data_IF_671524298938
#
_entry.id   IF_671524298938
#
_cell.length_a   1.000
_cell.length_b   1.000
_cell.length_c   1.000
_cell.angle_alpha   90.00
_cell.angle_beta   90.00
_cell.angle_gamma   90.00
#
_symmetry.space_group_name_H-M   'P 1'
#
loop_
_entity.id
_entity.type
_entity.pdbx_description
1 polymer ?
#
# COMPACT_ATOMS: atom_id res chain seq x y z
N UNK A 1 -13.90 12.26 -21.95
CA UNK A 1 -14.73 11.49 -22.14
C UNK A 1 -13.87 9.96 -22.06
N UNK A 2 -13.35 9.67 -23.62
CA UNK A 2 -12.58 8.21 -23.76
C UNK A 2 -10.98 8.42 -23.59
N UNK A 3 -10.66 9.58 -22.99
CA UNK A 3 -8.73 9.96 -22.74
C UNK A 3 -8.91 9.43 -21.00
N UNK A 4 -9.35 10.01 -20.56
CA UNK A 4 -9.76 10.08 -19.30
C UNK A 4 -9.75 8.26 -18.54
N UNK A 5 -10.51 7.41 -19.43
CA UNK A 5 -11.03 6.21 -18.99
C UNK A 5 -9.68 5.55 -19.70
N UNK A 6 -8.89 5.57 -20.56
CA UNK A 6 -7.94 5.17 -20.45
C UNK A 6 -6.60 5.16 -20.01
N UNK A 7 -6.69 6.15 -19.42
CA UNK A 7 -5.60 6.63 -18.25
C UNK A 7 -5.96 5.84 -16.67
N UNK A 8 -7.02 5.80 -16.91
CA UNK A 8 -7.58 4.97 -15.66
C UNK A 8 -6.98 3.50 -15.58
N UNK A 9 -7.62 3.35 -17.13
CA UNK A 9 -7.21 1.74 -17.17
C UNK A 9 -5.42 1.31 -17.08
N UNK A 10 -4.64 2.55 -17.62
CA UNK A 10 -3.28 2.45 -17.40
C UNK A 10 -2.61 2.21 -15.88
N UNK A 11 -3.31 3.20 -15.19
CA UNK A 11 -3.18 3.41 -13.69
C UNK A 11 -3.54 2.75 -12.99
N UNK A 12 -4.66 1.77 -13.28
CA UNK A 12 -5.13 0.39 -12.88
C UNK A 12 -3.86 -0.96 -12.77
N UNK A 13 -3.64 -0.97 -14.38
CA UNK A 13 -2.60 -2.24 -14.65
C UNK A 13 -1.70 -1.69 -14.17
N UNK A 14 -0.91 -0.22 -14.35
CA UNK A 14 0.26 -0.21 -13.35
C UNK A 14 0.14 -0.90 -11.92
N UNK A 15 -0.89 -0.30 -10.80
CA UNK A 15 -0.96 -0.63 -9.90
C UNK A 15 -1.05 -1.79 -9.58
N UNK A 16 -1.70 -2.61 -10.63
CA UNK A 16 -1.74 -4.06 -10.34
C UNK A 16 -0.10 -5.10 -10.84
N UNK A 17 0.12 -4.60 -11.77
CA UNK A 17 1.59 -5.19 -11.93
C UNK A 17 2.63 -5.25 -11.11
N UNK A 18 2.54 -4.13 -10.33
CA UNK A 18 3.68 -3.58 -9.28
C UNK A 18 3.14 -4.05 -7.96
N UNK A 19 2.00 -4.82 -7.77
CA UNK A 19 1.28 -5.20 -6.38
C UNK A 19 1.94 -6.49 -6.77
N UNK A 20 1.66 -7.42 -7.85
CA UNK A 20 2.21 -8.98 -8.16
C UNK A 20 3.64 -9.14 -7.76
N UNK A 21 4.12 -7.63 -8.67
CA UNK A 21 5.85 -8.24 -8.15
C UNK A 21 5.86 -8.27 -6.65
N UNK A 22 5.32 -7.12 -5.65
CA UNK A 22 6.09 -7.57 -4.58
C UNK A 22 5.30 -8.46 -3.98
N UNK A 23 4.38 -8.68 -4.50
CA UNK A 23 3.69 -9.91 -4.11
C UNK A 23 4.32 -11.11 -3.73
N UNK A 24 4.75 -11.52 -5.25
CA UNK A 24 5.32 -12.55 -5.48
C UNK A 24 6.90 -12.42 -4.70
N UNK A 25 7.81 -11.08 -4.77
CA UNK A 25 9.21 -11.29 -3.71
C UNK A 25 8.67 -11.54 -2.41
N UNK A 26 7.81 -10.93 -1.71
CA UNK A 26 7.76 -11.14 -0.21
C UNK A 26 7.17 -12.94 -0.23
N UNK A 27 5.97 -13.62 -0.85
CA UNK A 27 6.07 -15.08 -1.22
C UNK A 27 6.96 -15.71 -1.17
N UNK A 28 8.29 -15.47 -2.21
CA UNK A 28 9.21 -15.82 -2.12
C UNK A 28 10.23 -15.86 -0.81
N UNK A 29 10.41 -14.44 -0.20
CA UNK A 29 11.26 -14.38 1.42
C UNK A 29 10.05 -15.40 2.51
N UNK A 30 8.80 -15.19 2.31
CA UNK A 30 8.02 -15.92 2.94
C UNK A 30 8.34 -17.42 3.26
N UNK A 31 8.57 -17.98 1.85
CA UNK A 31 8.38 -19.72 1.42
C UNK A 31 9.78 -20.04 1.80
N UNK A 32 11.05 -19.04 2.05
CA UNK A 32 12.40 -19.51 2.48
C UNK A 32 12.66 -19.11 3.93
N UNK A 33 12.17 -17.73 4.38
CA UNK A 33 12.22 -17.77 5.71
C UNK A 33 11.13 -17.81 7.22
N UNK A 34 10.14 -18.53 6.25
CA UNK A 34 8.75 -18.85 7.66
C UNK A 34 8.87 -17.58 8.42
N UNK A 35 9.40 -16.39 7.96
CA UNK A 35 9.06 -15.41 8.99
C UNK A 35 7.67 -14.68 9.10
N UNK A 36 7.24 -14.25 10.33
CA UNK A 36 5.99 -14.18 11.04
C UNK A 36 5.77 -12.64 10.50
N UNK A 37 6.90 -11.94 10.68
CA UNK A 37 7.04 -10.66 10.40
C UNK A 37 6.79 -10.35 8.97
N UNK A 38 6.25 -10.79 7.98
CA UNK A 38 5.99 -10.82 6.44
C UNK A 38 4.57 -10.03 6.35
N UNK A 39 3.82 -11.03 7.65
CA UNK A 39 2.29 -10.86 8.17
C UNK A 39 2.01 -9.52 8.37
N UNK A 40 2.55 -8.37 8.60
CA UNK A 40 2.82 -6.93 8.48
C UNK A 40 2.65 -6.52 7.32
N UNK A 41 3.31 -6.75 6.47
CA UNK A 41 3.30 -6.31 5.11
C UNK A 41 2.00 -6.45 4.41
N UNK A 42 1.11 -7.75 5.09
CA UNK A 42 -0.57 -7.98 4.29
C UNK A 42 -1.40 -6.42 4.96
N UNK A 43 -1.10 -6.00 6.30
CA UNK A 43 -1.83 -4.75 6.96
C UNK A 43 -0.82 -3.67 5.74
N UNK A 44 0.26 -3.44 5.41
CA UNK A 44 0.69 -2.35 4.62
C UNK A 44 -0.32 -2.47 2.88
N UNK A 45 0.01 -3.50 2.29
CA UNK A 45 -0.78 -3.59 1.22
C UNK A 45 -2.31 -3.18 1.36
N UNK A 46 -2.93 -3.64 2.35
CA UNK A 46 -4.50 -3.54 2.30
C UNK A 46 -5.05 -2.09 2.37
N UNK A 47 -3.86 -1.37 3.11
CA UNK A 47 -3.66 -0.07 3.29
C UNK A 47 -3.59 0.86 2.14
N UNK A 48 -2.33 0.61 1.47
CA UNK A 48 -2.16 1.07 -0.27
C UNK A 48 -3.14 0.43 -1.06
N UNK A 49 -4.05 -0.24 -0.81
CA UNK A 49 -5.05 -0.82 -1.96
C UNK A 49 -6.54 0.74 -1.55
N UNK A 50 -6.59 0.99 -0.17
CA UNK A 50 -7.41 1.75 0.31
C UNK A 50 -6.83 3.40 0.20
N UNK A 51 -5.73 3.32 -0.16
CA UNK A 51 -5.40 4.76 -0.49
C UNK A 51 -5.11 4.98 -2.12
N UNK A 52 -5.07 3.62 -2.87
CA UNK A 52 -5.23 3.63 -4.73
C UNK A 52 -6.84 3.87 -4.94
N UNK A 53 -8.01 2.92 -3.69
CA UNK A 53 -9.38 3.39 -4.02
C UNK A 53 -9.75 5.07 -4.01
N UNK A 54 -8.83 5.54 -2.98
CA UNK A 54 -9.36 6.94 -2.40
C UNK A 54 -8.97 7.86 -3.62
N UNK A 55 -7.27 7.36 -3.94
CA UNK A 55 -7.20 8.59 -5.20
C UNK A 55 -8.23 8.35 -6.56
N UNK A 56 -8.37 7.15 -7.03
CA UNK A 56 -9.29 7.16 -8.26
C UNK A 56 -10.33 7.47 -7.57
N UNK A 57 -10.87 8.02 -6.31
CA UNK A 57 -12.19 8.47 -6.04
C UNK A 57 -12.05 9.71 -6.50
N UNK A 58 -11.09 10.48 -5.88
CA UNK A 58 -10.50 12.03 -5.90
C UNK A 58 -10.81 12.40 -7.56
N UNK A 59 -10.11 11.48 -8.29
CA UNK A 59 -9.84 11.75 -9.85
C UNK A 59 -11.13 11.71 -10.49
N UNK A 60 -12.29 10.68 -9.82
CA UNK A 60 -13.73 10.68 -10.34
C UNK A 60 -14.69 12.03 -10.19
N UNK A 61 -14.68 12.30 -8.61
CA UNK A 61 -15.53 13.12 -8.43
C UNK A 61 -15.16 14.38 -8.90
N UNK A 62 -14.07 14.76 -9.46
CA UNK A 62 -14.09 15.99 -9.97
C UNK A 62 -14.79 16.39 -11.00
N UNK A 63 -16.03 15.79 -11.76
CA UNK A 63 -16.84 15.36 -12.86
C UNK A 63 -18.30 16.07 -12.19
N UNK A 64 -18.43 15.66 -11.29
CA UNK A 64 -19.99 16.27 -10.42
C UNK A 64 -20.02 17.26 -9.56
N UNK A 65 -19.41 17.72 -8.68
CA UNK A 65 -19.61 18.70 -7.78
C UNK A 65 -19.01 20.13 -8.68
N UNK A 66 -19.66 21.48 -8.11
CA UNK A 66 -19.34 22.60 -8.92
C UNK A 66 -18.75 23.56 -7.80
N UNK A 67 -18.13 24.59 -8.12
CA UNK A 67 -17.57 25.30 -6.72
C UNK A 67 -16.78 24.90 -5.57
N UNK A 68 -16.80 25.99 -4.35
CA UNK A 68 -15.80 25.86 -3.04
C UNK A 68 -16.20 24.30 -2.63
N UNK A 69 -17.13 23.82 -2.53
CA UNK A 69 -17.34 21.96 -1.88
C UNK A 69 -16.70 21.31 -2.69
N UNK A 70 -15.72 20.98 -3.97
CA UNK A 70 -15.15 20.43 -4.75
C UNK A 70 -13.91 20.63 -4.20
N UNK A 71 -13.46 21.88 -3.39
CA UNK A 71 -11.94 22.40 -3.27
C UNK A 71 -11.58 21.30 -1.90
N UNK A 72 -12.85 21.51 -0.66
CA UNK A 72 -13.15 20.92 0.70
C UNK A 72 -13.17 19.58 0.44
N UNK A 73 -13.61 19.00 -0.34
CA UNK A 73 -13.72 17.79 -0.44
C UNK A 73 -12.85 16.70 -1.10
N UNK A 74 -11.56 17.31 -1.72
CA UNK A 74 -10.66 17.05 -2.34
C UNK A 74 -9.67 17.02 -0.88
N UNK A 75 -9.21 18.27 -0.77
CA UNK A 75 -8.22 18.49 0.49
C UNK A 75 -8.38 17.69 1.37
N UNK A 76 -10.26 17.36 2.49
CA UNK A 76 -10.16 15.97 3.26
C UNK A 76 -9.59 14.72 2.87
N UNK A 77 -10.06 14.72 1.41
CA UNK A 77 -9.87 12.70 0.85
C UNK A 77 -8.14 12.40 0.65
N UNK A 78 -7.33 13.68 0.59
CA UNK A 78 -6.03 14.19 0.22
C UNK A 78 -5.51 14.21 1.91
N UNK A 79 -6.11 14.10 2.51
CA UNK A 79 -6.00 14.36 4.05
C UNK A 79 -5.76 13.02 4.77
N UNK A 80 -7.48 12.35 4.69
CA UNK A 80 -7.01 10.72 4.60
C UNK A 80 -6.50 9.92 4.03
N UNK A 81 -6.12 10.25 3.02
CA UNK A 81 -5.26 9.58 2.10
C UNK A 81 -3.93 9.32 2.86
N UNK A 82 -3.52 10.15 3.25
CA UNK A 82 -1.90 10.72 3.92
C UNK A 82 -1.79 10.03 5.20
N UNK A 83 -2.82 9.76 6.31
CA UNK A 83 -3.23 9.22 7.15
C UNK A 83 -3.53 7.59 7.21
N UNK A 84 -4.02 7.33 6.09
CA UNK A 84 -3.77 5.84 5.87
C UNK A 84 -3.00 5.19 5.51
N UNK A 85 -2.13 6.51 4.47
CA UNK A 85 -0.72 6.26 3.74
C UNK A 85 0.47 6.34 5.23
N UNK A 86 0.35 6.80 5.92
CA UNK A 86 1.15 7.42 7.40
C UNK A 86 1.07 5.71 8.11
N UNK A 87 -0.41 5.39 8.11
CA UNK A 87 -0.48 4.07 8.86
C UNK A 87 0.22 3.00 8.60
N UNK A 88 0.22 3.05 7.11
CA UNK A 88 1.11 1.56 6.33
C UNK A 88 2.31 2.08 6.34
N UNK A 89 2.61 3.33 6.54
CA UNK A 89 4.04 3.63 7.07
C UNK A 89 4.54 2.45 8.28
N UNK A 90 3.79 2.64 9.24
CA UNK A 90 3.76 2.01 10.76
C UNK A 90 3.93 0.61 10.68
N UNK A 91 3.09 -0.25 9.59
CA UNK A 91 2.83 -1.12 9.25
C UNK A 91 4.14 -1.77 8.90
N UNK A 92 4.66 -1.03 7.77
CA UNK A 92 6.09 -1.62 7.40
C UNK A 92 7.19 -1.63 8.57
N UNK A 93 7.43 -0.69 9.57
CA UNK A 93 8.43 -0.35 10.33
C UNK A 93 8.29 -1.72 11.15
N UNK A 94 7.16 -1.77 11.90
CA UNK A 94 7.01 -3.27 12.33
C UNK A 94 6.84 -4.59 12.05
N UNK A 95 6.83 -4.68 10.60
CA UNK A 95 6.90 -5.58 10.17
C UNK A 95 8.84 -5.71 9.81
N UNK A 96 9.27 -4.75 9.33
CA UNK A 96 10.88 -5.16 9.28
C UNK A 96 11.80 -4.70 10.71
N UNK A 97 11.22 -4.48 11.27
CA UNK A 97 11.66 -4.91 12.84
C UNK A 97 11.83 -6.30 13.73
N UNK A 98 10.26 -6.64 13.06
CA UNK A 98 9.91 -7.81 13.97
C UNK A 98 10.85 -9.22 12.77
N UNK A 99 11.41 -8.70 11.54
CA UNK A 99 11.84 -9.50 10.61
C UNK A 99 13.19 -9.35 10.81
N UNK A 100 13.81 -8.41 11.48
CA UNK A 100 15.41 -8.30 11.60
C UNK A 100 15.30 -9.10 13.16
N UNK A 101 14.73 -9.03 14.33
CA UNK A 101 14.66 -9.71 15.45
C UNK A 101 14.54 -11.33 15.00
N UNK A 102 14.23 -11.71 13.96
CA UNK A 102 13.81 -13.37 13.92
C UNK A 102 15.25 -13.98 13.25
N UNK A 103 15.91 -12.64 12.52
CA UNK A 103 16.88 -13.32 11.61
C UNK A 103 17.92 -12.97 12.49
N UNK A 104 18.10 -12.31 13.87
CA UNK A 104 19.27 -12.54 15.22
C UNK A 104 18.61 -13.62 15.56
N UNK A 105 17.75 -14.01 16.22
CA UNK A 105 17.23 -14.91 17.42
C UNK A 105 18.02 -16.58 16.22
N UNK A 106 17.59 -16.38 14.92
CA UNK A 106 18.27 -17.46 13.91
C UNK A 106 19.63 -17.35 13.94
N UNK A 107 20.65 -16.68 13.83
CA UNK A 107 21.61 -16.52 13.54
C UNK A 107 22.79 -16.60 15.07
N UNK A 108 21.72 -16.14 16.20
CA UNK A 108 22.57 -16.47 17.56
C UNK A 108 22.25 -18.09 17.85
N UNK A 109 21.16 -18.81 17.56
CA UNK A 109 21.12 -20.46 17.47
C UNK A 109 22.12 -21.26 16.46
N UNK A 110 22.59 -20.66 15.85
CA UNK A 110 23.70 -21.46 14.74
C UNK A 110 25.29 -21.37 15.44
N UNK A 111 25.21 -20.50 16.34
CA UNK A 111 26.65 -20.28 17.37
C UNK A 111 26.95 -20.68 18.20
N UNK A 112 25.78 -21.42 18.98
CA UNK A 112 26.01 -22.65 20.08
C UNK A 112 25.82 -24.17 19.71
#
# INVERSE_FOLDING_TARGET
MVLEQEIRVYMLIGFIIIWLIIGVFLFLKWKHTRNKGIVWFVGQFLSQCVCFYLFTRLINFNKGLEGDMLSGFNSLTIGFMTLVWGMSMIFMIVGVLDSLKYAESKNKNISL
#
